data_IF_078600377147
#
_entry.id   IF_078600377147
#
_cell.length_a   1.000
_cell.length_b   1.000
_cell.length_c   1.000
_cell.angle_alpha   90.00
_cell.angle_beta   90.00
_cell.angle_gamma   90.00
#
_symmetry.space_group_name_H-M   'P 1'
#
loop_
_entity.id
_entity.type
_entity.pdbx_description
1 polymer ?
#
# COMPACT_ATOMS: atom_id res chain seq x y z
N UNK A 1 -12.30 -23.12 13.03
CA UNK A 1 -11.53 -21.85 13.26
C UNK A 1 -10.24 -21.89 13.01
N UNK A 2 -9.83 -20.88 11.83
CA UNK A 2 -8.59 -20.82 11.29
C UNK A 2 -7.81 -19.85 12.22
N UNK A 3 -6.64 -19.88 13.36
CA UNK A 3 -6.34 -18.80 13.83
C UNK A 3 -5.86 -17.86 12.91
N UNK A 4 -6.19 -16.59 12.95
CA UNK A 4 -5.48 -15.41 12.31
C UNK A 4 -4.14 -15.43 12.45
N UNK A 5 -3.68 -15.56 10.98
CA UNK A 5 -2.35 -15.27 11.19
C UNK A 5 -2.03 -13.95 11.17
N UNK A 6 -1.38 -14.10 12.70
CA UNK A 6 -0.55 -12.28 13.16
C UNK A 6 0.43 -12.02 12.68
N UNK A 7 0.39 -11.15 11.76
CA UNK A 7 1.95 -10.88 11.08
C UNK A 7 2.49 -10.44 12.61
N UNK A 8 3.51 -10.92 12.74
CA UNK A 8 4.55 -10.25 13.59
C UNK A 8 5.12 -8.78 13.91
N UNK A 9 4.79 -8.02 14.74
CA UNK A 9 5.62 -6.78 14.46
C UNK A 9 4.60 -5.66 13.75
N UNK A 10 3.39 -5.87 12.86
CA UNK A 10 2.75 -4.70 12.25
C UNK A 10 2.23 -4.31 13.76
N UNK A 11 2.20 -3.06 13.77
CA UNK A 11 1.50 -2.42 14.94
C UNK A 11 0.45 -2.03 14.80
N UNK A 12 -0.20 -2.98 14.78
CA UNK A 12 -1.76 -2.60 14.82
C UNK A 12 -2.64 -2.41 16.12
N UNK A 13 -3.15 -0.91 15.89
CA UNK A 13 -3.77 -0.07 17.17
C UNK A 13 -5.34 -1.04 17.60
N UNK A 14 -5.96 -1.10 16.30
CA UNK A 14 -7.49 -1.85 16.51
C UNK A 14 -7.81 -2.78 15.30
N UNK A 15 -8.58 -3.69 15.46
CA UNK A 15 -9.52 -4.26 14.47
C UNK A 15 -10.93 -4.29 14.24
N UNK A 16 -10.95 -3.95 12.87
CA UNK A 16 -12.19 -3.47 12.73
C UNK A 16 -12.92 -4.85 11.20
N UNK A 17 -12.13 -6.10 11.57
CA UNK A 17 -12.96 -7.19 10.04
C UNK A 17 -14.21 -7.00 9.34
N UNK A 18 -14.11 -6.49 8.35
CA UNK A 18 -15.04 -6.58 7.65
C UNK A 18 -15.55 -7.86 6.60
N UNK A 19 -15.96 -8.80 7.13
CA UNK A 19 -16.68 -10.14 6.43
C UNK A 19 -17.04 -9.75 5.02
N UNK A 20 -17.13 -8.88 4.48
CA UNK A 20 -17.37 -8.35 2.96
C UNK A 20 -16.06 -8.44 2.33
N UNK A 21 -15.09 -7.83 2.77
CA UNK A 21 -13.84 -7.48 1.87
C UNK A 21 -13.05 -8.86 1.97
N UNK A 22 -13.14 -9.76 2.52
CA UNK A 22 -12.28 -11.06 2.88
C UNK A 22 -12.92 -12.15 1.88
N UNK A 23 -11.78 -12.69 1.16
CA UNK A 23 -11.95 -14.18 0.39
C UNK A 23 -10.46 -15.02 0.73
N UNK A 24 -11.05 -16.29 0.12
CA UNK A 24 -9.34 -16.97 0.27
C UNK A 24 -8.20 -16.11 -0.06
N UNK A 25 -7.11 -16.62 -0.10
CA UNK A 25 -6.10 -16.39 -1.18
C UNK A 25 -5.74 -16.97 -2.45
N UNK A 26 -5.78 -16.66 -3.60
CA UNK A 26 -5.04 -17.74 -4.97
C UNK A 26 -3.90 -17.96 -5.01
N UNK A 27 -2.87 -17.03 -4.62
CA UNK A 27 -1.64 -17.18 -4.57
C UNK A 27 -0.85 -16.48 -3.59
N UNK A 28 0.18 -17.34 -3.16
CA UNK A 28 1.07 -16.44 -2.03
C UNK A 28 1.82 -14.70 -2.22
N UNK A 29 1.32 -14.12 -0.94
CA UNK A 29 2.00 -12.51 -0.80
C UNK A 29 3.31 -12.50 -1.43
N UNK A 30 3.53 -11.67 -2.09
CA UNK A 30 4.78 -11.02 -2.49
C UNK A 30 5.01 -9.74 -2.27
N UNK A 31 4.16 -9.22 -1.85
CA UNK A 31 4.93 -7.28 -1.40
C UNK A 31 3.60 -6.93 -0.64
N UNK A 32 3.60 -5.30 -0.72
CA UNK A 32 2.67 -4.94 -0.36
C UNK A 32 2.35 -3.79 -1.50
N UNK A 33 1.23 -2.96 -1.29
CA UNK A 33 0.44 -2.23 -1.92
C UNK A 33 0.14 -1.02 -1.56
N UNK A 34 0.61 0.17 -1.75
CA UNK A 34 0.15 1.25 -1.02
C UNK A 34 -0.52 2.04 -1.83
N UNK A 35 -1.51 2.82 -0.71
CA UNK A 35 -3.13 3.48 -1.21
C UNK A 35 -2.69 4.98 -0.41
N UNK A 36 -3.41 5.68 -0.51
CA UNK A 36 -4.70 6.54 -0.05
C UNK A 36 -6.49 6.39 0.11
N UNK A 37 -6.96 6.57 0.91
CA UNK A 37 -8.39 6.22 0.45
C UNK A 37 -9.27 7.21 0.11
N UNK A 38 -8.99 8.61 0.02
CA UNK A 38 -9.56 9.61 -0.70
C UNK A 38 -11.34 10.36 0.58
N UNK A 39 -10.85 9.74 1.84
CA UNK A 39 -11.66 10.33 2.78
C UNK A 39 -10.84 11.66 2.97
N UNK A 40 -12.02 12.50 3.76
CA UNK A 40 -11.62 14.06 4.23
C UNK A 40 -11.14 13.35 5.80
N UNK A 41 -12.03 12.44 6.86
CA UNK A 41 -11.74 11.93 8.56
C UNK A 41 -11.30 10.71 8.27
N UNK A 42 -10.45 10.14 9.69
CA UNK A 42 -10.38 9.32 10.25
C UNK A 42 -11.56 8.19 10.30
N UNK A 43 -12.57 8.83 11.17
CA UNK A 43 -13.58 8.29 11.74
C UNK A 43 -14.44 7.44 10.34
N UNK A 44 -14.41 8.92 9.34
CA UNK A 44 -15.62 8.38 8.12
C UNK A 44 -14.65 7.22 7.50
N UNK A 45 -13.50 7.41 7.20
CA UNK A 45 -12.55 6.40 6.45
C UNK A 45 -12.85 4.44 7.00
N UNK A 46 -12.89 4.62 8.25
CA UNK A 46 -13.20 3.20 9.58
C UNK A 46 -14.48 3.29 9.42
N UNK A 47 -15.69 3.37 9.53
CA UNK A 47 -16.55 3.37 9.37
C UNK A 47 -17.46 2.95 7.95
N UNK A 48 -16.53 3.27 6.64
CA UNK A 48 -17.06 3.07 5.54
C UNK A 48 -16.42 1.64 4.77
N UNK A 49 -15.42 1.36 5.56
CA UNK A 49 -14.64 0.32 5.31
C UNK A 49 -14.86 -1.09 6.07
N UNK A 50 -15.79 -0.69 7.11
CA UNK A 50 -16.17 -1.73 8.14
C UNK A 50 -17.74 -1.66 7.91
N UNK A 51 -18.40 -0.76 6.90
CA UNK A 51 -20.07 -1.18 6.56
C UNK A 51 -19.79 -2.32 5.37
N UNK A 52 -21.02 -3.05 5.85
CA UNK A 52 -21.21 -4.25 4.95
C UNK A 52 -21.29 -3.96 3.37
N UNK A 53 -21.56 -3.16 3.33
CA UNK A 53 -22.30 -2.74 1.49
C UNK A 53 -20.88 -2.08 0.97
N UNK A 54 -19.93 -2.24 2.11
CA UNK A 54 -18.65 -1.58 0.73
C UNK A 54 -17.87 -2.97 0.81
N UNK A 55 -17.45 -3.19 -0.94
CA UNK A 55 -17.33 -4.02 -1.55
C UNK A 55 -15.81 -3.99 -2.00
N UNK A 56 -14.78 -3.03 -1.54
CA UNK A 56 -13.35 -2.20 -1.75
C UNK A 56 -12.85 -2.17 -0.26
N UNK A 57 -11.77 -1.99 -0.30
CA UNK A 57 -10.70 -2.19 1.04
C UNK A 57 -9.73 -2.67 0.97
N UNK A 58 -8.70 -2.37 2.16
CA UNK A 58 -7.55 -2.71 2.71
C UNK A 58 -7.33 -3.46 3.59
N UNK A 59 -5.87 -4.13 3.38
CA UNK A 59 -5.46 -5.29 4.79
C UNK A 59 -5.69 -3.82 6.20
N UNK A 60 -5.02 -2.90 5.77
CA UNK A 60 -4.38 -2.09 7.16
C UNK A 60 -5.12 -0.79 5.99
N UNK A 61 -5.47 0.14 7.25
CA UNK A 61 -5.80 1.25 7.05
C UNK A 61 -4.78 2.72 8.21
N UNK A 62 -4.08 3.43 7.85
CA UNK A 62 -3.32 4.65 8.63
C UNK A 62 -3.91 5.68 9.05
N UNK A 63 -4.40 6.13 10.14
CA UNK A 63 -5.27 7.30 10.43
C UNK A 63 -4.23 8.38 10.35
N UNK A 64 -4.57 9.32 10.62
CA UNK A 64 -3.41 10.54 10.56
C UNK A 64 -2.76 10.98 11.94
N UNK A 65 -3.23 9.75 12.83
CA UNK A 65 -2.50 10.14 14.09
C UNK A 65 -1.00 9.56 14.35
N UNK A 66 -1.36 8.07 12.88
CA UNK A 66 -0.30 7.11 13.08
C UNK A 66 -1.24 5.41 13.67
N UNK A 67 -2.20 5.48 13.84
CA UNK A 67 -2.81 4.47 14.50
C UNK A 67 -2.64 3.68 13.19
N UNK A 68 -3.21 2.16 13.27
CA UNK A 68 -3.41 1.06 11.99
C UNK A 68 -4.26 0.50 12.50
N UNK A 69 -5.43 0.97 11.46
CA UNK A 69 -6.80 -0.20 11.91
C UNK A 69 -6.36 -1.42 10.83
N UNK A 70 -6.77 -2.84 11.64
CA UNK A 70 -6.69 -3.52 10.84
C UNK A 70 -7.85 -4.09 10.06
N UNK A 71 -8.69 -3.93 9.02
CA UNK A 71 -9.45 -3.99 8.29
C UNK A 71 -10.02 -5.63 8.00
N UNK A 72 -9.35 -6.33 7.75
CA UNK A 72 -9.14 -7.74 7.01
C UNK A 72 -8.18 -8.80 7.85
N UNK A 73 -8.58 -9.59 8.15
CA UNK A 73 -7.59 -11.09 7.95
C UNK A 73 -6.35 -10.85 7.31
N UNK A 74 -5.05 -10.80 7.50
CA UNK A 74 -4.16 -10.83 6.71
C UNK A 74 -3.97 -12.29 6.17
N UNK A 75 -4.17 -13.19 6.55
CA UNK A 75 -4.04 -14.04 5.95
C UNK A 75 -5.55 -14.35 4.77
N UNK A 76 -6.17 -13.28 4.65
CA UNK A 76 -7.24 -13.12 3.33
C UNK A 76 -6.47 -12.21 2.48
N UNK A 77 -7.46 -12.55 1.08
CA UNK A 77 -7.08 -11.06 0.29
C UNK A 77 -8.37 -10.38 0.41
N UNK A 78 -8.09 -9.13 -0.28
CA UNK A 78 -8.59 -7.91 -0.10
C UNK A 78 -9.29 -7.61 -1.21
N UNK A 79 -10.16 -6.76 -1.47
CA UNK A 79 -10.57 -6.47 -3.28
C UNK A 79 -9.94 -4.65 -3.02
N UNK A 80 -8.60 -4.67 -3.17
CA UNK A 80 -8.09 -3.31 -2.86
C UNK A 80 -7.14 -2.54 -4.34
N UNK A 81 -6.87 -3.86 -5.10
CA UNK A 81 -5.91 -3.38 -6.29
C UNK A 81 -6.71 -2.88 -7.90
N UNK A 82 -7.88 -3.48 -7.70
CA UNK A 82 -8.84 -3.34 -8.82
C UNK A 82 -7.98 -4.34 -9.95
N UNK A 83 -8.07 -3.48 -11.34
CA UNK A 83 -7.49 -4.20 -12.54
C UNK A 83 -5.70 -3.82 -12.37
N UNK A 84 -4.83 -4.48 -12.47
CA UNK A 84 -3.28 -4.24 -12.08
C UNK A 84 -2.77 -5.05 -13.17
N UNK A 85 -1.80 -4.60 -13.53
CA UNK A 85 -0.80 -5.35 -14.85
C UNK A 85 -0.54 -6.91 -13.72
N UNK A 86 0.11 -6.78 -12.51
CA UNK A 86 0.05 -7.87 -12.21
C UNK A 86 -1.18 -9.03 -12.07
N UNK A 87 -0.98 -10.13 -12.29
CA UNK A 87 -2.28 -11.27 -12.26
C UNK A 87 -2.40 -11.15 -10.60
N UNK A 88 -3.74 -11.30 -10.63
CA UNK A 88 -3.97 -11.67 -8.87
C UNK A 88 -3.19 -10.38 -7.74
N UNK A 89 -3.14 -9.26 -8.30
CA UNK A 89 -2.55 -8.81 -7.31
C UNK A 89 -3.00 -8.36 -5.82
N UNK A 90 -4.99 -8.48 -5.78
CA UNK A 90 -4.93 -8.34 -4.53
C UNK A 90 -5.09 -9.79 -3.22
N UNK A 91 -4.47 -10.68 -4.27
CA UNK A 91 -4.00 -11.85 -3.23
C UNK A 91 -2.26 -11.73 -3.19
N UNK A 92 -1.82 -11.13 -4.31
CA UNK A 92 -0.14 -10.95 -4.29
C UNK A 92 0.41 -10.04 -3.37
N UNK A 93 -0.45 -8.87 -2.96
CA UNK A 93 0.26 -7.83 -2.09
C UNK A 93 -1.01 -7.48 -1.04
N UNK A 94 -0.07 -6.88 0.14
CA UNK A 94 -1.08 -6.32 1.23
C UNK A 94 -1.61 -5.18 0.82
N UNK A 95 -2.93 -4.66 0.96
CA UNK A 95 -3.15 -3.20 0.51
C UNK A 95 -3.26 -2.32 2.13
N UNK A 96 -2.47 -1.37 1.90
CA UNK A 96 -2.48 -0.76 3.02
C UNK A 96 -2.36 1.16 2.69
N UNK A 97 -3.40 1.53 3.01
CA UNK A 97 -3.97 2.96 2.84
C UNK A 97 -3.23 3.67 3.71
N UNK A 98 -2.79 5.14 3.61
CA UNK A 98 -3.35 6.25 4.47
C UNK A 98 -4.25 7.08 4.38
N UNK A 99 -5.08 7.13 5.55
CA UNK A 99 -6.77 7.82 5.60
C UNK A 99 -6.11 9.27 5.14
N UNK A 100 -6.43 9.76 4.06
CA UNK A 100 -6.34 11.29 3.59
C UNK A 100 -7.34 11.65 2.70
N UNK A 101 -7.76 12.79 2.36
CA UNK A 101 -8.15 13.30 1.32
C UNK A 101 -7.43 13.62 -0.21
N UNK A 102 -7.02 12.86 -0.61
CA UNK A 102 -6.03 13.19 -1.85
C UNK A 102 -5.58 14.42 -2.06
N UNK A 103 -5.49 15.52 -1.16
CA UNK A 103 -5.33 17.23 -1.36
C UNK A 103 -4.06 17.61 -0.19
N UNK A 104 -4.04 16.77 0.92
CA UNK A 104 -2.37 16.98 1.41
C UNK A 104 -1.80 15.66 1.65
N UNK A 105 -0.83 16.05 1.71
CA UNK A 105 0.03 14.58 1.91
C UNK A 105 0.02 13.86 3.26
N UNK A 106 0.21 12.57 3.51
CA UNK A 106 0.19 11.47 4.36
C UNK A 106 1.48 12.51 5.07
N UNK A 107 0.53 12.51 6.63
CA UNK A 107 1.24 12.91 7.94
C UNK A 107 2.99 12.34 8.52
N UNK A 108 3.57 12.57 8.83
CA UNK A 108 4.73 11.83 9.13
C UNK A 108 4.94 10.69 9.81
N UNK A 109 3.44 10.70 11.06
CA UNK A 109 2.96 9.64 11.64
C UNK A 109 2.48 8.75 10.79
N UNK A 110 1.75 9.19 9.97
CA UNK A 110 1.14 7.99 8.94
C UNK A 110 2.04 7.14 8.04
N UNK A 111 3.55 8.06 7.54
CA UNK A 111 4.66 7.44 6.87
C UNK A 111 5.50 6.62 7.96
N UNK A 112 5.77 7.34 9.20
CA UNK A 112 5.97 6.38 10.04
C UNK A 112 5.87 4.50 10.71
N UNK A 113 4.16 4.73 10.30
CA UNK A 113 3.26 3.82 10.68
C UNK A 113 3.66 3.04 9.49
N UNK A 114 3.53 3.44 8.43
CA UNK A 114 3.53 2.50 6.80
C UNK A 114 5.19 2.15 6.89
N UNK A 115 5.69 2.35 7.37
CA UNK A 115 7.49 2.17 6.74
C UNK A 115 7.47 0.97 7.88
N UNK A 116 7.10 0.83 9.06
CA UNK A 116 6.62 -0.04 10.38
C UNK A 116 6.04 -1.19 9.95
N UNK A 117 4.94 -1.38 9.09
CA UNK A 117 4.30 -2.40 8.43
C UNK A 117 5.05 -3.25 7.49
N UNK A 118 5.56 -2.15 6.74
CA UNK A 118 6.57 -2.46 5.18
C UNK A 118 7.57 -3.31 6.31
N UNK A 119 8.42 -3.04 7.19
CA UNK A 119 9.58 -3.24 8.20
C UNK A 119 9.27 -4.71 8.04
N UNK A 120 8.16 -4.63 9.36
CA UNK A 120 7.26 -6.04 9.21
C UNK A 120 6.98 -7.16 8.75
N UNK A 121 6.70 -6.51 7.43
CA UNK A 121 5.50 -7.67 6.21
C UNK A 121 7.31 -8.38 5.70
N UNK A 122 8.34 -7.81 5.24
CA UNK A 122 9.34 -7.95 4.94
C UNK A 122 9.97 -8.89 5.97
N UNK A 123 9.93 -8.95 7.09
CA UNK A 123 11.03 -9.36 7.67
C UNK A 123 10.27 -10.95 7.76
N UNK A 124 8.93 -10.78 8.13
CA UNK A 124 7.63 -12.36 8.53
C UNK A 124 7.82 -12.93 7.43
N UNK A 125 7.82 -12.06 6.10
CA UNK A 125 7.83 -12.91 4.45
C UNK A 125 9.36 -13.29 4.34
N UNK A 126 10.46 -12.48 4.76
CA UNK A 126 11.78 -12.66 4.33
C UNK A 126 12.02 -12.31 2.99
N UNK A 127 11.22 -11.57 2.05
CA UNK A 127 11.20 -10.83 0.55
C UNK A 127 12.26 -10.50 0.46
N UNK A 128 13.10 -9.84 1.36
CA UNK A 128 14.44 -9.27 1.23
C UNK A 128 15.59 -10.34 1.37
N UNK A 129 15.16 -12.08 1.82
CA UNK A 129 16.52 -12.78 2.65
C UNK A 129 16.73 -13.51 1.90
N UNK A 130 16.22 -13.89 0.12
CA UNK A 130 16.73 -14.38 -0.38
C UNK A 130 17.98 -14.09 -1.42
N UNK A 131 18.28 -12.87 -1.61
CA UNK A 131 19.54 -12.25 -1.80
C UNK A 131 20.81 -11.87 -1.10
N UNK A 132 20.51 -12.00 0.08
CA UNK A 132 21.55 -11.03 0.84
C UNK A 132 22.68 -11.92 0.87
N UNK A 133 22.72 -13.03 0.80
CA UNK A 133 23.96 -14.05 0.76
C UNK A 133 25.14 -13.91 0.05
N UNK A 134 24.11 -12.86 -1.11
CA UNK A 134 25.39 -12.64 -2.32
C UNK A 134 25.51 -11.40 -2.73
N UNK A 135 24.66 -10.03 -2.29
CA UNK A 135 25.23 -8.98 -2.91
C UNK A 135 24.37 -8.31 -0.99
N UNK A 136 25.16 -7.91 -0.29
CA UNK A 136 24.77 -7.70 1.20
C UNK A 136 25.22 -5.67 0.66
N UNK A 137 25.59 -5.45 -0.62
CA UNK A 137 26.26 -4.00 -0.18
C UNK A 137 25.02 -3.23 -1.53
N UNK A 138 24.34 -4.13 -2.33
CA UNK A 138 22.81 -3.51 -2.34
C UNK A 138 21.70 -4.33 -2.62
N UNK A 139 21.09 -3.78 -1.10
CA UNK A 139 19.43 -3.32 -1.14
C UNK A 139 19.21 -2.56 -2.03
N UNK A 140 19.36 -3.10 -3.69
CA UNK A 140 18.84 -2.28 -4.87
C UNK A 140 17.39 -2.00 -4.69
N UNK A 141 17.22 -0.53 -4.60
CA UNK A 141 16.15 -0.12 -4.48
C UNK A 141 15.51 -0.69 -5.49
N UNK A 142 15.49 -1.73 -6.54
CA UNK A 142 14.81 -2.42 -7.32
C UNK A 142 14.31 -3.45 -6.87
N UNK A 143 14.63 -3.93 -5.64
CA UNK A 143 13.92 -4.78 -4.94
C UNK A 143 13.10 -4.29 -4.45
N UNK A 144 13.37 -3.40 -3.29
CA UNK A 144 12.36 -2.64 -2.92
C UNK A 144 11.07 -2.18 -3.82
N UNK A 145 11.33 -2.05 -4.65
CA UNK A 145 10.23 -1.65 -6.11
C UNK A 145 9.74 -2.60 -5.74
N UNK A 146 10.13 -4.36 -6.25
CA UNK A 146 9.05 -5.27 -6.64
C UNK A 146 8.37 -5.90 -5.42
N UNK A 147 8.64 -5.35 -4.07
CA UNK A 147 7.96 -5.68 -2.86
C UNK A 147 6.93 -4.67 -2.52
N UNK A 148 7.39 -3.19 -2.83
CA UNK A 148 6.98 -2.03 -1.17
C UNK A 148 6.66 -1.34 -3.11
N UNK A 149 5.28 -1.44 -3.38
CA UNK A 149 4.54 -0.39 -4.95
C UNK A 149 3.62 0.11 -4.71
N UNK A 150 3.58 1.44 -5.48
CA UNK A 150 2.32 2.56 -5.32
C UNK A 150 0.82 1.57 -6.09
N UNK A 151 -0.15 1.97 -6.11
CA UNK A 151 -1.31 1.31 -6.83
C UNK A 151 -0.79 1.67 -8.39
N UNK A 152 -0.80 3.09 -8.52
CA UNK A 152 -0.87 4.02 -9.69
C UNK A 152 0.65 3.18 -10.32
N UNK A 153 1.27 2.95 -10.49
CA UNK A 153 2.30 1.79 -10.29
C UNK A 153 1.88 0.33 -11.11
N UNK A 154 0.77 0.32 -10.74
CA UNK A 154 0.51 -1.31 -11.20
C UNK A 154 -1.02 -0.80 -11.86
N UNK A 155 -1.49 0.09 -11.79
CA UNK A 155 -2.63 0.12 -12.14
C UNK A 155 -2.44 0.30 -13.81
N UNK A 156 -3.65 -0.34 -14.52
CA UNK A 156 -3.55 -0.78 -16.31
C UNK A 156 -4.12 0.51 -16.86
N UNK A 157 -5.23 1.34 -16.43
CA UNK A 157 -5.87 2.44 -17.14
C UNK A 157 -4.94 3.55 -17.00
N UNK A 158 -3.86 3.53 -15.73
CA UNK A 158 -2.88 4.80 -15.60
C UNK A 158 -1.56 4.87 -16.58
N UNK A 159 -1.42 3.33 -17.25
CA UNK A 159 -0.51 3.12 -18.44
C UNK A 159 -1.15 2.95 -19.63
N UNK A 160 -2.53 2.36 -19.82
CA UNK A 160 -2.98 2.61 -21.06
C UNK A 160 -2.70 4.07 -21.77
N UNK A 161 -3.63 4.96 -20.78
CA UNK A 161 -3.70 6.39 -20.78
C UNK A 161 -2.10 7.18 -20.98
N UNK A 162 -0.83 6.65 -20.28
CA UNK A 162 0.25 7.08 -20.67
C UNK A 162 0.50 6.85 -22.25
N UNK A 163 0.61 5.34 -22.49
CA UNK A 163 0.78 5.11 -24.01
C UNK A 163 0.40 5.59 -25.04
N UNK A 164 -1.03 6.12 -24.66
CA UNK A 164 -2.18 6.79 -25.75
C UNK A 164 -1.82 8.17 -25.82
N UNK A 165 -1.16 8.35 -24.58
CA UNK A 165 -1.23 9.86 -25.11
C UNK A 165 0.65 10.30 -25.33
N UNK A 166 1.51 9.09 -25.44
CA UNK A 166 2.92 9.02 -25.81
C UNK A 166 3.70 9.91 -24.70
N UNK A 167 3.07 9.94 -23.69
CA UNK A 167 3.72 10.20 -22.65
C UNK A 167 4.95 9.31 -21.50
N UNK A 168 5.61 10.06 -20.85
CA UNK A 168 6.13 9.24 -20.02
C UNK A 168 5.29 9.07 -18.55
N UNK A 169 5.79 7.79 -18.05
CA UNK A 169 4.63 7.35 -16.76
C UNK A 169 4.14 8.72 -15.71
N UNK A 170 5.50 9.30 -15.18
CA UNK A 170 5.06 10.27 -14.44
C UNK A 170 4.56 11.77 -15.16
N UNK A 171 4.59 11.65 -16.48
CA UNK A 171 3.91 12.64 -16.90
C UNK A 171 2.27 12.06 -17.37
N UNK A 172 2.28 11.46 -17.27
CA UNK A 172 0.50 10.07 -17.91
C UNK A 172 0.07 10.36 -16.60
N UNK A 173 0.71 10.35 -15.62
CA UNK A 173 0.10 9.81 -14.20
C UNK A 173 -0.39 11.82 -13.45
N UNK A 174 0.42 12.82 -13.85
CA UNK A 174 0.50 14.08 -14.07
C UNK A 174 -1.08 14.76 -14.21
N UNK A 175 -0.73 14.48 -15.81
CA UNK A 175 -2.22 14.22 -17.01
C UNK A 175 -3.33 13.73 -16.60
N UNK A 176 -3.54 12.55 -15.41
CA UNK A 176 -4.72 11.64 -15.06
C UNK A 176 -5.23 12.40 -14.37
N UNK A 177 -3.97 12.82 -13.09
CA UNK A 177 -4.61 13.62 -12.23
C UNK A 177 -5.38 15.17 -12.29
N UNK A 178 -4.38 15.34 -12.84
CA UNK A 178 -5.41 16.68 -13.46
C UNK A 178 -6.86 16.62 -14.71
N UNK A 179 -7.09 15.45 -14.77
CA UNK A 179 -8.47 15.06 -15.11
C UNK A 179 -9.59 14.70 -14.00
N UNK A 180 -9.04 15.18 -12.59
CA UNK A 180 -9.63 14.67 -11.68
C UNK A 180 -10.04 13.19 -11.60
N UNK A 181 -9.33 12.57 -11.47
CA UNK A 181 -9.23 11.07 -11.68
C UNK A 181 -7.91 10.69 -10.52
N UNK A 182 -8.63 10.05 -9.79
CA UNK A 182 -7.81 9.56 -8.41
C UNK A 182 -5.77 8.76 -9.51
N UNK A 183 -5.12 9.80 -8.44
CA UNK A 183 -3.25 8.94 -8.79
C UNK A 183 -3.04 8.29 -7.56
N UNK A 184 -3.42 7.06 -7.27
CA UNK A 184 -2.96 6.35 -5.79
C UNK A 184 -1.76 5.64 -5.83
N UNK A 185 -0.63 5.72 -4.90
CA UNK A 185 -1.16 6.69 -4.01
C UNK A 185 -0.05 7.84 -3.88
N UNK A 186 0.67 8.57 -5.20
CA UNK A 186 0.51 9.69 -5.45
C UNK A 186 0.22 10.74 -5.27
N UNK A 187 -1.39 10.77 -6.04
CA UNK A 187 -1.82 11.69 -6.04
C UNK A 187 -1.21 12.97 -6.99
N UNK A 188 -2.07 13.79 -7.50
CA UNK A 188 -1.94 14.75 -8.32
C UNK A 188 -2.31 16.64 -7.25
N UNK A 189 -1.32 16.95 -6.58
CA UNK A 189 -1.34 18.09 -5.57
C UNK A 189 -0.84 19.23 -6.62
N UNK A 190 -1.39 20.54 -6.51
CA UNK A 190 -1.33 21.83 -6.81
C UNK A 190 0.18 21.95 -6.62
N UNK A 191 1.06 21.65 -5.52
CA UNK A 191 2.58 21.85 -5.06
C UNK A 191 3.44 20.88 -5.78
N UNK A 192 2.93 19.53 -6.52
CA UNK A 192 3.24 18.77 -7.36
C UNK A 192 4.03 17.63 -6.35
N UNK A 193 3.64 17.93 -5.00
CA UNK A 193 4.18 17.13 -3.83
C UNK A 193 3.15 15.45 -3.74
N UNK A 194 3.33 14.47 -3.48
CA UNK A 194 2.73 13.00 -3.16
C UNK A 194 2.25 13.54 -2.09
N UNK A 195 1.32 11.86 -2.34
CA UNK A 195 0.40 11.91 -1.04
C UNK A 195 0.75 11.08 -0.11
N UNK A 196 1.82 10.12 -0.51
CA UNK A 196 2.95 9.29 -0.48
C UNK A 196 3.89 9.35 -1.12
N UNK A 197 4.91 9.73 -0.53
CA UNK A 197 6.57 9.32 -1.96
C UNK A 197 6.86 8.37 -1.68
N UNK A 198 6.84 6.99 -2.44
CA UNK A 198 7.02 5.72 -1.78
C UNK A 198 8.18 6.08 -1.91
N UNK A 199 9.23 6.57 -2.95
CA UNK A 199 10.81 6.09 -2.90
C UNK A 199 11.66 6.61 -1.83
N UNK A 200 10.44 7.66 -0.58
CA UNK A 200 10.98 8.17 0.77
C UNK A 200 10.64 6.44 1.61
N UNK A 201 9.10 5.92 1.41
CA UNK A 201 8.92 4.69 2.41
C UNK A 201 10.22 3.77 1.99
N UNK A 202 10.36 3.82 0.53
CA UNK A 202 11.39 2.04 0.30
C UNK A 202 12.51 2.77 1.28
N UNK A 203 13.29 4.04 1.01
CA UNK A 203 14.13 4.48 1.83
C UNK A 203 14.71 4.21 3.23
N UNK A 204 13.22 4.32 3.94
CA UNK A 204 12.75 4.55 5.49
C UNK A 204 13.37 3.24 5.51
N UNK A 205 12.70 1.98 4.86
CA UNK A 205 12.43 0.74 4.91
C UNK A 205 13.68 0.00 5.08
N UNK A 206 14.38 0.43 3.38
CA UNK A 206 15.76 -0.18 3.86
C UNK A 206 16.91 0.21 4.52
N UNK A 207 16.63 1.41 5.27
CA UNK A 207 17.35 1.69 6.04
C UNK A 207 17.21 0.98 8.06
N UNK A 208 16.20 1.29 8.05
CA UNK A 208 15.75 0.30 8.84
C UNK A 208 15.88 -1.25 8.84
N UNK A 209 16.11 -1.87 7.99
CA UNK A 209 16.18 -3.38 7.63
C UNK A 209 17.26 -3.51 7.97
N UNK A 210 18.19 -2.60 7.68
CA UNK A 210 19.86 -2.98 7.98
C UNK A 210 20.24 -2.88 9.82
N UNK A 211 19.24 -2.34 10.15
CA UNK A 211 19.46 -2.27 11.72
C UNK A 211 18.61 -3.47 12.36
N UNK A 212 18.10 -4.00 11.69
CA UNK A 212 17.72 -5.62 12.47
C UNK A 212 18.96 -7.00 11.96
N UNK A 213 19.43 -6.97 13.10
CA UNK A 213 20.69 -8.20 13.30
C UNK A 213 19.83 -9.24 12.72
#
# INVERSE_FOLDING_TARGET
MSAALLVPGVPVSERRHSRVLQSPLVVPRAGVMLHYDDSSRDDWAVEWFSDPKCTNGYTWLVLDDGRVVELADPAMRTPHAGVCRTRNANSQFYGVSAATNGLVPATPRQVDAIVAICVALCSAHRWLATAAAEHAEHADGSRLAAVIRGHDEEAVWTQAYTRAAGLSDEKGRALWGRLGRKVDPTGVRKDRRPIIDINEVRSAVAAALRDVP
#
